data_IF_743567576913
#
_entry.id   IF_743567576913
#
_cell.length_a   1.000
_cell.length_b   1.000
_cell.length_c   1.000
_cell.angle_alpha   90.00
_cell.angle_beta   90.00
_cell.angle_gamma   90.00
#
_symmetry.space_group_name_H-M   'P 1'
#
loop_
_entity.id
_entity.type
_entity.pdbx_description
1 polymer ?
#
# COMPACT_ATOMS: atom_id res chain seq x y z
N UNK A 1 9.83 3.38 76.17
CA UNK A 1 9.47 3.17 75.32
C UNK A 1 8.34 3.55 74.97
N UNK A 2 8.16 5.18 74.27
CA UNK A 2 6.65 5.91 74.19
C UNK A 2 6.55 5.71 72.61
N UNK A 3 5.38 5.11 72.82
CA UNK A 3 4.52 5.08 71.38
C UNK A 3 3.76 6.24 70.98
N UNK A 4 4.64 7.20 70.11
CA UNK A 4 4.30 8.12 69.48
C UNK A 4 3.12 7.65 68.41
N UNK A 5 1.58 7.54 69.39
CA UNK A 5 0.27 7.70 68.51
C UNK A 5 -0.06 9.42 67.52
N UNK A 6 0.63 8.53 66.04
CA UNK A 6 0.07 10.09 65.09
C UNK A 6 -1.33 9.87 65.41
N UNK A 7 -1.48 11.21 65.84
CA UNK A 7 -2.46 11.76 65.70
C UNK A 7 -3.22 12.14 64.17
N UNK A 8 -3.52 11.50 63.23
CA UNK A 8 -3.91 12.14 61.78
C UNK A 8 -5.24 13.02 62.03
N UNK A 9 -5.17 13.95 62.46
CA UNK A 9 -6.22 14.58 62.38
C UNK A 9 -6.65 15.40 61.18
N UNK A 10 -8.05 14.59 60.92
CA UNK A 10 -8.91 14.37 59.90
C UNK A 10 -10.01 15.89 59.81
N UNK A 11 -8.91 16.53 59.29
CA UNK A 11 -9.18 18.05 58.91
C UNK A 11 -10.40 18.18 57.74
N UNK A 12 -11.86 18.17 57.66
CA UNK A 12 -12.73 18.79 57.09
C UNK A 12 -12.55 19.96 56.31
N UNK A 13 -12.43 19.76 54.92
CA UNK A 13 -12.06 20.96 54.23
C UNK A 13 -13.17 21.67 53.77
N UNK A 14 -12.94 22.99 53.85
CA UNK A 14 -14.38 24.02 53.29
C UNK A 14 -14.33 23.57 51.82
N UNK A 15 -15.58 24.14 51.04
CA UNK A 15 -16.18 23.98 50.40
C UNK A 15 -15.48 24.32 48.76
N UNK A 16 -14.90 25.78 49.35
CA UNK A 16 -13.63 26.26 47.97
C UNK A 16 -12.60 25.55 47.79
N UNK A 17 -12.21 24.97 48.69
CA UNK A 17 -10.83 24.19 48.63
C UNK A 17 -11.21 22.74 48.03
N UNK A 18 -12.41 22.11 48.60
CA UNK A 18 -12.86 21.08 47.91
C UNK A 18 -12.87 21.16 46.19
N UNK A 19 -13.85 22.36 46.12
CA UNK A 19 -13.91 22.73 44.02
C UNK A 19 -12.49 22.88 43.70
N UNK A 20 -11.68 23.65 44.40
CA UNK A 20 -10.38 23.46 44.10
C UNK A 20 -9.27 22.55 43.45
N UNK A 21 -9.60 21.61 44.74
CA UNK A 21 -9.36 20.23 45.04
C UNK A 21 -9.67 19.28 43.70
N UNK A 22 -10.63 19.49 43.54
CA UNK A 22 -11.48 18.45 42.20
C UNK A 22 -10.95 19.01 40.84
N UNK A 23 -11.26 20.69 40.46
CA UNK A 23 -10.61 21.65 39.58
C UNK A 23 -9.12 20.71 39.16
N UNK A 24 -8.42 21.01 39.93
CA UNK A 24 -6.58 20.54 40.01
C UNK A 24 -6.65 19.01 39.64
N UNK A 25 -7.32 18.27 40.14
CA UNK A 25 -7.82 16.94 39.88
C UNK A 25 -8.33 16.47 38.24
N UNK A 26 -8.82 17.25 38.04
CA UNK A 26 -8.89 17.14 36.41
C UNK A 26 -8.42 17.66 35.83
N UNK A 27 -7.62 18.79 36.00
CA UNK A 27 -6.64 19.45 35.31
C UNK A 27 -5.37 18.56 34.94
N UNK A 28 -4.96 17.83 35.74
CA UNK A 28 -3.99 16.97 36.23
C UNK A 28 -4.02 15.50 34.80
N UNK A 29 -5.63 15.40 35.32
CA UNK A 29 -6.06 13.73 34.43
C UNK A 29 -6.02 14.27 33.05
N UNK A 30 -6.47 15.21 32.49
CA UNK A 30 -6.58 15.69 31.45
C UNK A 30 -5.16 15.91 30.83
N UNK A 31 -4.13 16.04 31.33
CA UNK A 31 -2.94 16.88 31.16
C UNK A 31 -1.93 15.05 30.71
N UNK A 32 -2.06 14.68 31.35
CA UNK A 32 -1.77 12.53 31.59
C UNK A 32 -2.69 11.70 30.39
N UNK A 33 -3.88 12.27 30.30
CA UNK A 33 -5.04 11.79 28.99
C UNK A 33 -4.60 12.38 27.70
N UNK A 34 -4.28 13.91 27.54
CA UNK A 34 -3.92 14.20 26.39
C UNK A 34 -2.32 14.06 25.49
N UNK A 35 -1.16 13.86 26.57
CA UNK A 35 -0.63 13.28 26.59
C UNK A 35 0.24 12.03 25.49
N UNK A 36 -1.22 10.64 26.17
CA UNK A 36 -0.97 9.76 25.83
C UNK A 36 -1.60 8.99 24.76
N UNK A 37 -3.21 10.23 24.37
CA UNK A 37 -4.17 10.48 23.65
C UNK A 37 -3.20 11.29 22.05
N UNK A 38 -2.26 11.77 22.03
CA UNK A 38 -1.47 12.77 21.01
C UNK A 38 -0.83 11.63 20.19
N UNK A 39 -0.08 10.45 20.93
CA UNK A 39 0.89 9.73 20.61
C UNK A 39 0.01 8.29 20.17
N UNK A 40 -1.36 7.93 20.48
CA UNK A 40 -2.11 7.10 20.18
C UNK A 40 -2.78 7.52 18.94
N UNK A 41 -3.02 8.65 18.61
CA UNK A 41 -3.52 9.69 17.91
C UNK A 41 -2.53 9.64 16.19
N UNK A 42 -1.47 9.87 16.37
CA UNK A 42 -0.34 9.85 15.45
C UNK A 42 0.05 8.53 15.65
N UNK A 43 -0.39 7.44 16.13
CA UNK A 43 -0.04 5.94 15.33
C UNK A 43 -1.42 5.64 14.44
N UNK A 44 -2.66 5.71 14.94
CA UNK A 44 -3.82 5.65 14.24
C UNK A 44 -4.10 6.12 12.94
N UNK A 45 -3.58 7.37 12.88
CA UNK A 45 -3.64 8.36 11.82
C UNK A 45 -2.17 7.37 10.67
N UNK A 46 -0.90 7.23 11.12
CA UNK A 46 -0.33 6.47 10.31
C UNK A 46 -0.32 4.91 9.87
N UNK A 47 -1.00 4.19 10.71
CA UNK A 47 -2.01 2.93 10.66
C UNK A 47 -2.84 3.25 9.60
N UNK A 48 -3.89 3.98 9.64
CA UNK A 48 -4.83 4.16 8.49
C UNK A 48 -4.29 4.80 7.39
N UNK A 49 -3.18 5.53 7.20
CA UNK A 49 -2.20 5.57 6.12
C UNK A 49 -1.42 4.65 5.51
N UNK A 50 -1.02 3.66 6.31
CA UNK A 50 -0.28 2.68 5.94
C UNK A 50 -1.31 1.56 5.29
N UNK A 51 -2.84 1.13 5.53
CA UNK A 51 -3.44 0.06 5.27
C UNK A 51 -4.26 1.16 4.19
N UNK A 52 -4.31 2.53 3.41
CA UNK A 52 -4.81 2.81 2.55
C UNK A 52 -3.71 2.93 1.22
N UNK A 53 -2.69 2.96 1.49
CA UNK A 53 -1.30 3.11 0.74
C UNK A 53 -1.12 1.53 0.49
N UNK A 54 -1.28 0.23 1.71
CA UNK A 54 -0.63 -0.93 0.75
C UNK A 54 -2.28 -1.11 -0.15
N UNK A 55 -3.46 -0.68 0.31
CA UNK A 55 -4.39 -1.07 -0.60
C UNK A 55 -4.10 -0.81 -2.37
N UNK A 56 -3.80 0.60 -1.97
CA UNK A 56 -3.68 1.42 -3.31
C UNK A 56 -2.30 0.56 -4.00
N UNK A 57 -0.81 0.03 -3.02
CA UNK A 57 0.13 -0.26 -3.94
C UNK A 57 -0.54 -1.78 -4.44
N UNK A 58 -1.20 -2.67 -3.75
CA UNK A 58 -1.63 -3.69 -4.33
C UNK A 58 -2.39 -3.65 -5.54
N UNK A 59 -3.43 -2.70 -5.47
CA UNK A 59 -4.67 -2.53 -6.80
C UNK A 59 -3.53 -1.86 -8.03
N UNK A 60 -2.48 -1.32 -7.74
CA UNK A 60 -1.42 -0.65 -9.00
C UNK A 60 -0.64 -1.86 -9.57
N UNK A 61 0.02 -2.79 -8.66
CA UNK A 61 0.56 -3.95 -8.97
C UNK A 61 -0.45 -4.92 -9.57
N UNK A 62 -1.31 -5.53 -9.25
CA UNK A 62 -2.09 -6.03 -9.97
C UNK A 62 -2.86 -5.71 -11.36
N UNK A 63 -3.04 -4.30 -11.34
CA UNK A 63 -3.28 -3.80 -12.77
C UNK A 63 -1.70 -3.26 -13.70
N UNK A 64 -1.06 -3.46 -13.00
CA UNK A 64 0.88 -3.70 -13.70
C UNK A 64 0.78 -5.03 -14.33
N UNK A 65 0.56 -5.69 -13.33
CA UNK A 65 0.33 -7.29 -13.49
C UNK A 65 -0.36 -7.88 -15.18
N UNK A 66 -1.32 -7.35 -15.09
CA UNK A 66 -2.10 -7.28 -16.09
C UNK A 66 -2.03 -7.13 -17.21
N UNK A 67 -1.52 -5.31 -17.66
CA UNK A 67 -1.01 -4.71 -18.11
C UNK A 67 0.34 -5.47 -19.18
N UNK A 68 0.78 -5.77 -18.44
CA UNK A 68 2.37 -6.47 -18.91
C UNK A 68 2.05 -7.70 -19.90
N UNK A 69 0.88 -8.37 -19.09
CA UNK A 69 0.52 -9.98 -19.50
C UNK A 69 0.13 -9.63 -20.69
N UNK A 70 -0.93 -8.46 -20.71
CA UNK A 70 -1.66 -8.15 -22.22
C UNK A 70 -0.35 -7.64 -23.36
N UNK A 71 0.08 -6.60 -22.67
CA UNK A 71 1.10 -6.15 -23.57
C UNK A 71 2.37 -7.06 -24.22
N UNK A 72 2.61 -8.19 -23.07
CA UNK A 72 3.32 -9.45 -23.75
C UNK A 72 2.92 -10.27 -24.90
N UNK A 73 1.47 -10.44 -24.45
CA UNK A 73 0.64 -11.22 -25.55
C UNK A 73 0.78 -10.48 -27.18
N UNK A 74 0.53 -9.47 -26.72
CA UNK A 74 0.25 -8.51 -27.95
C UNK A 74 1.85 -8.72 -28.68
N UNK A 75 2.68 -7.67 -28.07
CA UNK A 75 3.86 -7.96 -29.28
C UNK A 75 4.56 -9.67 -29.74
N UNK A 76 3.88 -10.60 -28.89
CA UNK A 76 4.34 -11.64 -29.83
C UNK A 76 3.22 -12.30 -30.69
N UNK A 77 1.98 -11.89 -30.72
CA UNK A 77 1.08 -11.61 -31.41
C UNK A 77 1.39 -10.87 -32.89
N UNK A 78 1.65 -9.48 -32.93
CA UNK A 78 2.62 -8.77 -33.79
C UNK A 78 3.80 -9.10 -34.87
N UNK A 79 4.73 -10.13 -33.53
CA UNK A 79 5.98 -10.70 -34.22
C UNK A 79 5.58 -11.57 -35.01
N UNK A 80 4.25 -12.53 -34.86
CA UNK A 80 3.49 -13.72 -35.63
C UNK A 80 2.93 -13.26 -36.79
N UNK A 81 1.98 -11.99 -36.34
CA UNK A 81 1.59 -11.55 -37.86
C UNK A 81 2.35 -11.12 -38.63
N UNK A 82 4.14 -10.03 -38.51
CA UNK A 82 4.79 -10.11 -39.82
C UNK A 82 4.95 -11.30 -40.26
N UNK A 83 5.35 -12.06 -39.83
CA UNK A 83 6.21 -13.32 -40.33
C UNK A 83 4.92 -14.16 -41.08
N UNK A 84 3.83 -14.05 -40.54
CA UNK A 84 2.61 -14.26 -41.20
C UNK A 84 2.65 -13.22 -42.97
N UNK A 85 2.95 -11.90 -42.93
CA UNK A 85 3.05 -11.08 -43.82
C UNK A 85 3.69 -11.15 -44.84
N UNK A 86 4.89 -11.98 -44.14
CA UNK A 86 6.43 -12.36 -45.42
C UNK A 86 6.30 -13.74 -45.66
N UNK A 87 5.39 -14.34 -45.30
CA UNK A 87 4.99 -15.61 -46.09
C UNK A 87 3.64 -15.01 -47.66
N UNK A 88 2.99 -13.95 -47.23
CA UNK A 88 1.90 -13.87 -48.58
C UNK A 88 3.15 -12.60 -48.99
N UNK A 89 3.92 -11.85 -49.02
CA UNK A 89 3.95 -10.65 -49.91
C UNK A 89 5.43 -10.54 -50.60
N UNK A 90 6.51 -11.40 -49.65
CA UNK A 90 7.78 -11.20 -50.19
C UNK A 90 8.19 -13.01 -51.00
N UNK A 91 8.76 -12.65 -52.37
CA UNK A 91 8.95 -13.71 -53.35
C UNK A 91 9.75 -14.77 -52.65
N UNK A 92 8.52 -16.39 -52.63
CA UNK A 92 9.43 -17.33 -52.56
C UNK A 92 10.60 -17.56 -52.14
N UNK A 93 10.96 -17.28 -53.80
CA UNK A 93 12.71 -17.45 -54.08
C UNK A 93 13.63 -16.77 -52.81
N UNK A 94 13.35 -15.96 -52.05
CA UNK A 94 14.06 -14.88 -51.29
C UNK A 94 13.90 -15.46 -49.82
N UNK A 95 13.15 -16.37 -49.09
CA UNK A 95 12.52 -16.77 -48.08
C UNK A 95 13.14 -18.26 -48.15
N UNK A 96 14.07 -18.49 -47.32
CA UNK A 96 13.65 -20.18 -46.58
C UNK A 96 12.41 -20.85 -45.99
N UNK A 97 11.83 -21.31 -46.26
CA UNK A 97 10.47 -22.15 -46.20
C UNK A 97 10.68 -22.82 -44.55
N UNK A 98 12.21 -23.62 -44.69
CA UNK A 98 12.17 -24.75 -43.47
C UNK A 98 12.48 -23.80 -42.20
N UNK A 99 13.53 -22.63 -42.32
CA UNK A 99 13.89 -21.44 -41.61
C UNK A 99 12.35 -20.55 -41.25
N UNK A 100 11.71 -20.45 -41.99
CA UNK A 100 10.06 -19.73 -41.98
C UNK A 100 9.92 -20.33 -40.65
N UNK A 101 9.79 -21.85 -41.13
CA UNK A 101 8.51 -22.64 -40.37
C UNK A 101 9.13 -22.64 -38.78
N UNK A 102 10.29 -22.62 -38.96
CA UNK A 102 10.99 -22.97 -37.60
C UNK A 102 10.84 -21.56 -36.68
N UNK A 103 10.83 -20.45 -37.16
CA UNK A 103 10.96 -19.33 -36.88
C UNK A 103 9.38 -18.72 -35.90
N UNK A 104 8.18 -19.37 -36.66
CA UNK A 104 6.48 -19.52 -36.92
C UNK A 104 6.88 -20.51 -35.30
N UNK A 105 7.16 -21.66 -35.31
CA UNK A 105 7.28 -22.51 -34.10
C UNK A 105 7.71 -22.21 -32.99
N UNK A 106 8.69 -21.25 -32.80
CA UNK A 106 9.97 -20.88 -31.97
C UNK A 106 8.37 -19.83 -31.37
N UNK A 107 7.80 -18.47 -32.09
CA UNK A 107 6.78 -17.58 -31.69
C UNK A 107 5.70 -18.58 -31.09
N UNK A 108 5.02 -19.20 -31.71
CA UNK A 108 4.01 -20.62 -30.86
C UNK A 108 4.49 -20.69 -29.67
N UNK A 109 5.13 -21.60 -29.60
CA UNK A 109 5.79 -21.52 -28.23
C UNK A 109 6.53 -20.79 -27.13
N UNK A 110 6.95 -19.19 -27.82
CA UNK A 110 7.49 -18.58 -26.88
C UNK A 110 6.16 -17.88 -26.28
N UNK A 111 5.02 -17.80 -26.89
CA UNK A 111 3.69 -17.69 -26.48
C UNK A 111 2.88 -17.92 -25.61
N UNK A 112 3.34 -19.13 -25.19
CA UNK A 112 3.06 -20.48 -23.95
C UNK A 112 3.74 -20.64 -23.43
N UNK A 113 5.03 -20.23 -23.10
CA UNK A 113 5.81 -20.10 -22.06
C UNK A 113 5.44 -19.35 -21.03
N UNK A 114 5.89 -20.39 -19.82
CA UNK A 114 5.10 -19.44 -18.41
C UNK A 114 6.34 -19.02 -17.65
N UNK A 115 7.58 -19.64 -17.93
CA UNK A 115 8.88 -19.24 -17.36
C UNK A 115 9.53 -18.10 -17.85
N UNK A 116 10.05 -17.51 -17.42
CA UNK A 116 10.98 -16.25 -18.46
C UNK A 116 11.93 -17.15 -18.64
N UNK A 117 12.60 -18.12 -17.43
CA UNK A 117 13.87 -18.42 -18.31
C UNK A 117 13.61 -19.25 -19.56
N UNK A 118 12.45 -19.95 -19.55
CA UNK A 118 11.94 -20.77 -20.79
C UNK A 118 11.88 -19.86 -21.71
N UNK A 119 11.54 -19.06 -21.35
CA UNK A 119 10.65 -17.92 -22.98
C UNK A 119 12.43 -16.81 -23.03
N UNK A 120 13.20 -16.61 -22.48
CA UNK A 120 14.31 -16.13 -22.77
C UNK A 120 15.21 -17.28 -23.71
N UNK A 121 15.30 -18.69 -23.66
CA UNK A 121 15.91 -19.16 -23.89
C UNK A 121 15.50 -19.62 -25.41
N UNK A 122 14.26 -19.64 -25.52
CA UNK A 122 13.27 -20.01 -26.48
C UNK A 122 13.57 -18.20 -27.78
N UNK A 123 13.61 -16.95 -27.13
CA UNK A 123 14.04 -15.88 -27.86
C UNK A 123 15.29 -16.02 -28.55
N UNK A 124 15.86 -16.44 -27.60
CA UNK A 124 17.61 -16.63 -28.12
C UNK A 124 18.10 -17.48 -29.66
N UNK A 125 17.02 -18.74 -29.44
CA UNK A 125 16.71 -19.63 -30.73
C UNK A 125 16.61 -18.52 -31.47
N UNK A 126 15.35 -17.67 -31.51
CA UNK A 126 14.50 -17.39 -32.14
C UNK A 126 15.22 -16.16 -32.92
N UNK A 127 15.96 -15.54 -31.89
CA UNK A 127 16.87 -14.71 -32.78
C UNK A 127 17.91 -14.79 -33.38
N UNK A 128 18.72 -16.02 -33.02
CA UNK A 128 19.70 -16.69 -33.81
C UNK A 128 19.63 -17.17 -35.64
N UNK A 129 17.93 -17.83 -35.22
CA UNK A 129 17.09 -18.18 -36.68
C UNK A 129 16.85 -16.80 -37.47
N UNK A 130 16.42 -15.96 -36.78
CA UNK A 130 16.50 -14.68 -37.46
C UNK A 130 17.44 -14.05 -38.80
N UNK A 131 18.73 -14.16 -37.68
CA UNK A 131 20.24 -13.71 -38.16
C UNK A 131 20.35 -14.67 -39.23
N UNK A 132 19.80 -15.75 -39.85
CA UNK A 132 19.89 -16.92 -40.83
C UNK A 132 18.88 -16.01 -41.64
N UNK A 133 18.59 -15.43 -41.98
CA UNK A 133 17.26 -14.80 -43.04
C UNK A 133 18.03 -14.11 -44.24
N UNK A 134 17.39 -14.41 -45.39
CA UNK A 134 17.87 -13.76 -46.42
C UNK A 134 18.41 -12.22 -46.19
N UNK A 135 19.18 -11.99 -46.90
CA UNK A 135 19.87 -10.20 -47.01
C UNK A 135 19.22 -9.25 -47.29
N UNK A 136 18.10 -9.43 -48.19
CA UNK A 136 16.76 -8.81 -49.36
C UNK A 136 16.72 -7.80 -48.70
N UNK A 137 16.37 -6.56 -48.84
CA UNK A 137 15.96 -5.02 -47.51
C UNK A 137 14.88 -5.40 -47.27
N UNK A 138 13.78 -5.95 -47.91
CA UNK A 138 11.89 -6.31 -47.53
C UNK A 138 12.37 -7.70 -46.38
N UNK A 139 13.63 -8.31 -46.66
CA UNK A 139 13.63 -9.23 -45.61
C UNK A 139 13.87 -9.02 -44.12
N UNK A 140 15.14 -8.14 -44.71
CA UNK A 140 15.50 -7.47 -43.68
C UNK A 140 14.69 -6.75 -42.88
N UNK A 141 14.25 -5.64 -43.30
CA UNK A 141 13.11 -4.57 -42.24
C UNK A 141 12.28 -5.64 -41.74
N UNK A 142 11.77 -6.52 -41.98
CA UNK A 142 10.69 -8.03 -41.48
C UNK A 142 11.28 -8.28 -40.15
N UNK A 143 12.32 -8.75 -40.71
CA UNK A 143 13.16 -9.21 -39.44
C UNK A 143 13.77 -8.47 -38.37
N UNK A 144 14.08 -7.39 -38.54
CA UNK A 144 13.97 -6.33 -37.77
C UNK A 144 12.61 -5.38 -36.79
N UNK A 145 11.67 -5.55 -37.50
CA UNK A 145 10.57 -5.23 -37.02
C UNK A 145 10.40 -6.79 -35.72
N UNK A 146 10.05 -7.91 -36.18
CA UNK A 146 9.97 -8.71 -35.55
C UNK A 146 11.16 -8.94 -34.10
N UNK A 147 12.51 -8.69 -34.29
CA UNK A 147 13.31 -8.78 -33.47
C UNK A 147 12.90 -7.21 -31.87
N UNK A 148 12.68 -6.66 -32.78
CA UNK A 148 11.36 -5.20 -32.23
C UNK A 148 11.08 -5.73 -31.05
N UNK A 149 9.51 -6.49 -31.44
CA UNK A 149 8.77 -6.90 -30.98
C UNK A 149 9.16 -8.41 -29.95
N UNK A 150 9.99 -8.75 -30.56
CA UNK A 150 10.21 -9.66 -29.37
C UNK A 150 11.27 -9.15 -28.19
N UNK A 151 11.72 -8.07 -28.40
CA UNK A 151 13.20 -8.11 -27.46
C UNK A 151 12.08 -7.09 -26.54
N UNK A 152 11.00 -6.54 -26.76
CA UNK A 152 9.80 -5.22 -26.16
C UNK A 152 9.54 -6.62 -25.02
N UNK A 153 8.97 -7.63 -26.12
CA UNK A 153 8.05 -8.87 -25.08
C UNK A 153 8.68 -9.27 -23.72
N UNK A 154 10.21 -9.98 -24.28
CA UNK A 154 11.09 -9.70 -23.04
C UNK A 154 11.24 -8.85 -22.38
N UNK A 155 11.59 -7.51 -21.91
CA UNK A 155 11.86 -6.51 -21.17
C UNK A 155 10.45 -6.84 -20.65
N UNK A 156 9.27 -6.76 -21.03
CA UNK A 156 7.92 -6.70 -20.30
C UNK A 156 8.04 -7.93 -19.47
N UNK A 157 8.24 -8.94 -20.03
CA UNK A 157 8.30 -10.48 -18.94
C UNK A 157 9.26 -10.04 -18.20
N UNK A 158 10.32 -9.40 -18.31
CA UNK A 158 11.59 -9.33 -17.52
C UNK A 158 10.68 -8.37 -16.32
N UNK A 159 9.76 -7.30 -16.59
CA UNK A 159 9.66 -6.51 -15.53
C UNK A 159 8.74 -7.28 -15.01
N UNK A 160 7.33 -7.78 -15.43
CA UNK A 160 6.58 -9.03 -15.00
C UNK A 160 7.12 -9.71 -14.11
N UNK A 161 8.30 -10.31 -14.13
CA UNK A 161 8.95 -11.30 -13.42
C UNK A 161 9.65 -10.90 -12.26
N UNK A 162 9.67 -9.93 -11.69
CA UNK A 162 10.26 -8.68 -11.06
C UNK A 162 9.39 -7.82 -10.25
N UNK A 163 8.34 -8.32 -10.52
CA UNK A 163 6.53 -7.37 -9.47
C UNK A 163 6.03 -8.55 -9.30
N UNK A 164 6.26 -9.75 -9.77
CA UNK A 164 4.99 -11.34 -9.39
C UNK A 164 5.35 -12.00 -7.96
N UNK A 165 4.44 -11.66 -7.38
CA UNK A 165 4.45 -11.95 -5.86
C UNK A 165 4.69 -11.21 -4.93
N UNK A 166 4.92 -9.60 -5.21
CA UNK A 166 5.02 -8.62 -4.37
C UNK A 166 3.94 -8.38 -3.84
N UNK A 167 2.76 -8.38 -4.47
CA UNK A 167 1.17 -8.04 -3.98
C UNK A 167 0.90 -8.97 -2.64
N UNK A 168 1.92 -9.74 -2.42
CA UNK A 168 1.73 -10.72 -0.93
C UNK A 168 1.90 -10.05 0.06
N UNK A 169 3.13 -9.03 -0.41
CA UNK A 169 3.74 -8.13 0.64
C UNK A 169 2.56 -6.88 0.94
N UNK A 170 2.23 -6.52 -0.22
CA UNK A 170 1.54 -5.15 0.42
C UNK A 170 0.05 -5.94 1.27
N UNK A 171 -0.49 -7.52 0.68
CA UNK A 171 -1.28 -8.13 1.63
C UNK A 171 -1.04 -7.99 3.16
N UNK A 172 0.24 -8.47 2.99
CA UNK A 172 1.08 -9.14 4.84
C UNK A 172 1.04 -7.61 5.21
N UNK A 173 1.42 -6.53 4.32
CA UNK A 173 1.42 -4.97 4.95
C UNK A 173 0.07 -4.85 5.66
N UNK A 174 -0.59 -4.61 4.44
CA UNK A 174 -2.07 -4.17 4.88
C UNK A 174 -3.02 -5.10 6.16
N UNK A 175 -2.89 -6.17 6.43
CA UNK A 175 -3.14 -7.26 7.62
C UNK A 175 -2.62 -6.75 8.76
N UNK A 176 -1.32 -6.94 8.83
CA UNK A 176 -0.39 -6.23 9.96
C UNK A 176 -0.67 -4.75 10.29
N UNK A 177 -0.98 -3.88 9.38
CA UNK A 177 -1.27 -2.31 10.04
C UNK A 177 -3.04 -2.64 10.23
N UNK A 178 -3.63 -3.43 9.98
CA UNK A 178 -5.22 -3.62 10.72
C UNK A 178 -5.28 -4.26 11.61
N UNK A 179 -4.22 -4.99 11.57
CA UNK A 179 -4.32 -5.87 13.51
C UNK A 179 -3.74 -4.97 14.11
N UNK A 180 -2.81 -4.15 14.19
CA UNK A 180 -2.17 -3.25 14.45
C UNK A 180 -2.95 -1.98 15.37
N UNK A 181 -4.09 -1.72 14.58
CA UNK A 181 -5.19 -0.70 14.24
C UNK A 181 -6.03 -1.16 15.44
N UNK A 182 -6.78 -2.39 15.33
CA UNK A 182 -7.23 -3.18 16.12
C UNK A 182 -7.04 -3.22 17.51
N UNK A 183 -5.85 -3.28 18.03
CA UNK A 183 -5.48 -3.52 18.93
C UNK A 183 -4.95 -2.05 19.60
N UNK A 184 -5.19 -0.80 18.73
CA UNK A 184 -4.65 0.30 19.45
C UNK A 184 -6.37 1.37 19.45
N UNK A 185 -7.08 0.97 18.88
CA UNK A 185 -8.62 1.57 18.53
C UNK A 185 -9.46 1.49 19.75
N UNK A 186 -9.59 0.49 20.58
CA UNK A 186 -10.24 0.82 22.32
C UNK A 186 -9.34 1.53 23.16
N UNK A 187 -8.26 1.86 23.25
CA UNK A 187 -7.45 2.46 23.88
C UNK A 187 -7.70 4.31 23.75
N UNK A 188 -7.58 4.36 22.18
CA UNK A 188 -7.47 5.38 22.02
C UNK A 188 -9.17 6.30 21.91
N UNK A 189 -9.99 4.99 21.68
CA UNK A 189 -11.29 5.75 21.86
C UNK A 189 -11.91 5.85 23.10
N UNK A 190 -11.52 5.19 23.70
CA UNK A 190 -11.32 5.61 25.76
C UNK A 190 -11.04 6.46 25.92
N UNK A 191 -9.72 7.11 25.16
CA UNK A 191 -8.85 8.18 26.08
C UNK A 191 -10.21 9.69 24.89
N UNK A 192 -10.23 9.45 24.16
CA UNK A 192 -10.88 10.47 23.52
C UNK A 192 -12.25 10.76 24.64
N UNK A 193 -13.29 9.62 24.40
CA UNK A 193 -14.27 10.03 25.35
C UNK A 193 -14.47 10.47 26.73
N UNK A 194 -12.58 9.91 27.60
CA UNK A 194 -12.22 10.14 29.29
C UNK A 194 -12.12 11.75 28.77
N UNK A 195 -11.55 12.32 27.64
CA UNK A 195 -10.80 13.80 27.71
C UNK A 195 -11.84 14.55 27.82
N UNK A 196 -13.35 14.65 26.62
CA UNK A 196 -14.62 14.98 26.53
C UNK A 196 -14.73 15.18 28.21
N UNK A 197 -15.37 14.10 28.59
CA UNK A 197 -15.90 13.73 29.77
C UNK A 197 -15.32 14.82 31.03
N UNK A 198 -14.02 14.36 31.45
CA UNK A 198 -13.18 15.39 31.90
C UNK A 198 -12.84 16.55 32.34
N UNK A 199 -13.40 17.44 30.37
CA UNK A 199 -13.41 18.73 30.01
C UNK A 199 -14.72 19.69 30.53
N UNK A 200 -15.74 18.27 30.29
CA UNK A 200 -17.34 18.80 30.82
C UNK A 200 -17.27 18.86 32.33
N UNK A 201 -16.86 18.18 32.95
CA UNK A 201 -16.79 18.38 34.44
C UNK A 201 -15.86 19.37 34.60
N UNK A 202 -15.04 20.01 33.90
CA UNK A 202 -13.87 20.72 34.54
C UNK A 202 -14.37 22.55 34.32
N UNK A 203 -15.58 22.43 32.95
CA UNK A 203 -16.35 23.32 33.16
C UNK A 203 -16.92 23.79 33.47
N UNK A 204 -17.85 22.79 34.20
CA UNK A 204 -19.04 22.36 35.75
C UNK A 204 -18.27 23.07 36.77
N UNK A 205 -17.30 22.29 37.66
CA UNK A 205 -16.45 22.85 38.37
C UNK A 205 -16.13 24.23 38.48
N UNK A 206 -15.36 24.77 37.23
CA UNK A 206 -15.01 26.14 37.07
C UNK A 206 -16.47 27.69 37.01
N UNK A 207 -17.59 26.86 36.77
CA UNK A 207 -18.64 27.53 36.56
C UNK A 207 -19.19 27.38 37.80
N UNK A 208 -19.35 26.82 39.00
CA UNK A 208 -19.68 26.88 40.16
C UNK A 208 -19.66 27.85 41.22
N UNK A 209 -18.13 28.22 40.88
CA UNK A 209 -17.83 29.44 42.37
C UNK A 209 -18.75 30.77 41.44
N UNK A 210 -18.94 31.16 40.04
CA UNK A 210 -19.64 32.69 39.78
C UNK A 210 -21.21 32.84 39.96
N UNK A 211 -22.05 31.24 40.15
CA UNK A 211 -23.39 31.73 40.34
C UNK A 211 -23.85 31.21 41.55
N UNK A 212 -23.40 31.20 42.75
CA UNK A 212 -23.15 31.25 44.40
C UNK A 212 -23.34 32.67 44.48
N UNK A 213 -22.18 33.65 44.49
CA UNK A 213 -22.47 34.95 44.09
C UNK A 213 -23.58 35.85 43.97
N UNK A 214 -24.52 35.35 42.66
CA UNK A 214 -24.97 36.25 42.04
C UNK A 214 -26.93 36.16 42.97
N UNK A 215 -26.76 35.18 43.79
CA UNK A 215 -27.83 34.89 44.61
C UNK A 215 -28.17 35.61 45.80
N UNK A 216 -26.90 36.40 46.34
CA UNK A 216 -26.66 36.68 47.96
C UNK A 216 -26.89 38.52 47.19
N UNK A 217 -26.69 39.54 46.24
CA UNK A 217 -26.92 40.73 45.59
C UNK A 217 -28.48 40.94 44.91
N UNK A 218 -29.74 39.54 45.17
CA UNK A 218 -30.73 40.28 44.73
C UNK A 218 -31.65 40.13 45.83
N UNK A 219 -31.32 39.98 47.02
CA UNK A 219 -32.37 39.95 48.53
C UNK A 219 -32.04 41.40 49.16
N UNK A 220 -31.38 42.31 49.10
CA UNK A 220 -30.93 43.57 49.87
C UNK A 220 -31.84 45.11 49.71
#
# INVERSE_FOLDING_TARGET
>A
MSESTQNNEVSILDKNELIKNVITKHKRLLEEYNKEFSGLEEKVKALNEKIESSKKDKEDVLSRTELLKEKRQQLYHQAENILEEMFDVIDEKLLDNKLMHGIHDDITKVKRAIKIDEEKKIVDELLQKLDGMGTHEDVQKAVQQIRTRVNEAIVSSTELASIFGTEKNFENAFQKARDELKEVSPRHGWLDNRIKSHNEALEYWETLPASEENTQEANA
#
